data_IF_389079037847
#
_entry.id   IF_389079037847
#
_cell.length_a   1.000
_cell.length_b   1.000
_cell.length_c   1.000
_cell.angle_alpha   90.00
_cell.angle_beta   90.00
_cell.angle_gamma   90.00
#
_symmetry.space_group_name_H-M   'P 1'
#
loop_
_entity.id
_entity.type
_entity.pdbx_description
1 polymer ?
#
# COMPACT_ATOMS: atom_id res chain seq x y z
N UNK A 1 -21.42 34.13 -28.43
CA UNK A 1 -22.28 33.14 -28.02
C UNK A 1 -23.14 33.29 -27.37
N UNK A 2 -24.68 33.00 -27.69
CA UNK A 2 -25.54 33.54 -26.43
C UNK A 2 -25.91 32.23 -25.61
N UNK A 3 -26.12 32.45 -24.46
CA UNK A 3 -26.39 31.43 -23.47
C UNK A 3 -27.99 30.70 -23.83
N UNK A 4 -28.33 30.15 -24.49
CA UNK A 4 -29.38 29.13 -24.89
C UNK A 4 -29.56 28.67 -23.31
N UNK A 5 -30.84 29.03 -22.66
CA UNK A 5 -31.37 28.42 -21.59
C UNK A 5 -32.07 27.90 -21.33
N UNK A 6 -31.63 26.12 -21.11
CA UNK A 6 -32.36 25.12 -21.30
C UNK A 6 -33.36 25.00 -20.26
N UNK A 7 -34.06 24.67 -21.15
CA UNK A 7 -35.29 24.29 -20.36
C UNK A 7 -35.64 23.33 -19.40
N UNK A 8 -36.73 23.69 -18.31
CA UNK A 8 -36.98 23.31 -16.93
C UNK A 8 -36.80 21.89 -16.67
N UNK A 9 -37.68 21.37 -17.80
CA UNK A 9 -37.54 20.00 -18.14
C UNK A 9 -36.50 19.14 -18.07
N UNK A 10 -35.30 19.44 -18.86
CA UNK A 10 -34.01 19.04 -19.17
C UNK A 10 -33.25 19.41 -17.64
N UNK A 11 -33.39 20.28 -17.26
CA UNK A 11 -32.55 21.08 -15.74
C UNK A 11 -32.83 20.23 -14.83
N UNK A 12 -33.88 19.55 -14.60
CA UNK A 12 -35.02 18.83 -13.67
C UNK A 12 -34.16 17.50 -14.01
N UNK A 13 -34.06 16.74 -15.28
CA UNK A 13 -33.95 15.85 -15.40
C UNK A 13 -32.33 15.14 -14.58
N UNK A 14 -31.51 16.59 -15.35
CA UNK A 14 -29.87 16.53 -14.85
C UNK A 14 -29.76 16.54 -13.23
N UNK A 15 -30.56 17.33 -12.83
CA UNK A 15 -30.66 17.39 -11.26
C UNK A 15 -31.37 15.98 -10.78
N UNK A 16 -32.13 15.50 -11.18
CA UNK A 16 -32.30 14.19 -10.93
C UNK A 16 -31.47 13.20 -11.17
N UNK A 17 -30.55 13.22 -12.08
CA UNK A 17 -29.64 12.32 -12.10
C UNK A 17 -28.42 12.85 -11.91
N UNK A 18 -27.87 13.70 -11.24
CA UNK A 18 -26.79 14.00 -10.64
C UNK A 18 -27.32 13.78 -9.11
N UNK A 19 -28.39 13.95 -8.42
CA UNK A 19 -29.02 13.65 -7.38
C UNK A 19 -28.90 12.33 -7.02
N UNK A 20 -29.54 11.22 -8.21
CA UNK A 20 -29.28 9.48 -8.42
C UNK A 20 -27.60 9.24 -7.92
N UNK A 21 -26.80 9.78 -8.49
CA UNK A 21 -25.35 9.47 -8.48
C UNK A 21 -24.43 10.48 -7.78
N UNK A 22 -24.82 11.40 -6.47
CA UNK A 22 -24.65 12.00 -5.39
C UNK A 22 -25.44 10.61 -3.95
N UNK A 23 -26.96 10.55 -4.08
CA UNK A 23 -27.36 10.08 -3.43
C UNK A 23 -27.09 8.39 -2.88
N UNK A 24 -26.62 7.96 -4.60
CA UNK A 24 -26.65 6.54 -4.25
C UNK A 24 -25.43 5.44 -4.69
N UNK A 25 -23.98 6.52 -3.80
CA UNK A 25 -22.96 5.90 -3.95
C UNK A 25 -22.13 6.00 -2.87
N UNK A 26 -22.87 5.68 -1.42
CA UNK A 26 -22.03 5.21 -0.52
C UNK A 26 -21.56 4.01 -0.64
N UNK A 27 -20.55 3.77 -0.87
CA UNK A 27 -19.74 2.68 -1.16
C UNK A 27 -18.65 2.12 -0.20
N UNK A 28 -19.95 1.71 1.04
CA UNK A 28 -19.13 1.43 1.97
C UNK A 28 -18.61 -0.19 2.01
N UNK A 29 -16.85 -0.08 1.50
CA UNK A 29 -16.48 -1.33 1.48
C UNK A 29 -16.33 -1.98 2.50
N UNK A 30 -17.24 -3.34 3.17
CA UNK A 30 -16.60 -3.68 4.28
C UNK A 30 -15.31 -4.67 4.39
N UNK A 31 -14.60 -4.57 4.52
CA UNK A 31 -13.44 -5.98 4.62
C UNK A 31 -14.12 -6.38 6.42
N UNK A 32 -14.14 -7.65 6.04
CA UNK A 32 -14.36 -8.80 7.24
C UNK A 32 -13.06 -8.94 8.04
N UNK A 33 -13.21 -8.52 9.60
CA UNK A 33 -11.75 -8.57 10.39
C UNK A 33 -11.73 -10.10 10.96
N UNK A 34 -10.78 -11.37 10.39
CA UNK A 34 -10.30 -12.45 10.72
C UNK A 34 -10.08 -12.64 12.14
N UNK A 35 -9.48 -11.36 12.30
CA UNK A 35 -8.70 -10.64 13.62
C UNK A 35 -10.22 -9.64 14.58
N UNK A 36 -11.27 -10.51 14.36
CA UNK A 36 -11.83 -9.89 15.35
C UNK A 36 -13.29 -10.47 16.21
N UNK A 37 -12.58 -10.79 17.74
CA UNK A 37 -14.21 -10.88 18.35
C UNK A 37 -14.83 -9.91 18.10
N UNK A 38 -15.93 -10.04 17.71
CA UNK A 38 -17.14 -9.00 17.36
C UNK A 38 -17.47 -8.54 18.66
N UNK A 39 -16.96 -7.06 18.95
CA UNK A 39 -17.68 -6.14 19.66
C UNK A 39 -19.04 -6.31 19.96
N UNK A 40 -20.45 -6.60 19.00
CA UNK A 40 -19.86 -7.16 17.64
C UNK A 40 -18.69 -7.20 16.60
N UNK A 41 -18.85 -7.97 15.47
CA UNK A 41 -17.88 -8.19 14.66
C UNK A 41 -17.17 -7.59 13.79
N UNK A 42 -17.97 -6.22 13.58
CA UNK A 42 -17.62 -4.86 12.81
C UNK A 42 -17.23 -3.53 13.13
N UNK A 43 -16.20 -2.50 12.80
CA UNK A 43 -16.82 -1.51 11.81
C UNK A 43 -18.48 -1.55 12.12
N UNK A 44 -18.68 -0.34 11.77
CA UNK A 44 -20.83 0.05 12.10
C UNK A 44 -21.09 -0.45 10.52
N UNK A 45 -21.10 -1.77 10.27
CA UNK A 45 -21.63 -2.37 9.54
C UNK A 45 -22.95 -2.32 10.68
N UNK A 46 -23.71 -2.09 9.75
CA UNK A 46 -25.37 -2.51 10.56
C UNK A 46 -25.70 -3.69 10.87
N UNK A 47 -24.92 -4.45 10.93
CA UNK A 47 -25.02 -5.98 11.55
C UNK A 47 -24.16 -6.23 12.75
N UNK A 48 -23.53 -4.88 13.14
CA UNK A 48 -22.61 -5.46 14.83
C UNK A 48 -23.96 -5.83 15.94
N UNK A 49 -24.46 -6.44 15.90
CA UNK A 49 -26.23 -6.82 16.45
C UNK A 49 -25.07 -8.04 17.77
N UNK A 50 -25.69 -7.38 19.15
CA UNK A 50 -25.98 -7.67 20.42
C UNK A 50 -25.79 -8.69 20.90
N UNK A 51 -24.31 -8.37 22.20
CA UNK A 51 -23.51 -8.99 23.17
C UNK A 51 -23.73 -10.11 23.45
N UNK A 52 -23.36 -11.29 23.92
CA UNK A 52 -23.58 -12.22 24.29
C UNK A 52 -22.40 -11.90 25.38
N UNK A 53 -22.51 -12.57 26.29
CA UNK A 53 -21.27 -12.38 27.61
C UNK A 53 -19.96 -12.87 27.30
N UNK A 54 -18.74 -11.88 27.66
CA UNK A 54 -17.78 -11.94 27.18
C UNK A 54 -16.62 -13.40 28.00
N UNK A 55 -16.76 -14.28 26.38
CA UNK A 55 -16.18 -15.71 26.92
C UNK A 55 -15.11 -15.13 26.38
N UNK A 56 -13.94 -15.53 27.67
CA UNK A 56 -12.33 -15.51 27.71
C UNK A 56 -11.60 -16.00 27.02
N UNK A 57 -12.27 -17.35 26.72
CA UNK A 57 -11.92 -18.82 26.11
C UNK A 57 -11.85 -17.87 23.98
N UNK A 58 -12.89 -17.96 23.90
CA UNK A 58 -13.41 -17.35 22.36
C UNK A 58 -12.17 -16.26 22.27
N UNK A 59 -12.09 -15.19 23.50
CA UNK A 59 -11.21 -13.75 23.38
C UNK A 59 -9.76 -14.66 22.65
N UNK A 60 -9.39 -15.45 23.53
CA UNK A 60 -7.52 -15.89 23.32
C UNK A 60 -7.90 -16.91 21.87
N UNK A 61 -8.84 -17.60 21.25
CA UNK A 61 -8.24 -18.42 20.31
C UNK A 61 -8.59 -17.39 19.17
N UNK A 62 -9.30 -16.57 19.36
CA UNK A 62 -9.74 -15.82 18.02
C UNK A 62 -8.35 -14.48 18.04
N UNK A 63 -7.35 -14.34 19.26
CA UNK A 63 -6.42 -13.82 19.38
C UNK A 63 -5.15 -14.80 18.49
N UNK A 64 -5.34 -16.35 19.12
CA UNK A 64 -4.55 -17.13 18.06
C UNK A 64 -4.11 -16.88 16.49
N UNK A 65 -5.66 -16.86 16.06
CA UNK A 65 -5.93 -16.50 14.84
C UNK A 65 -5.38 -15.60 14.21
N UNK A 66 -5.35 -14.03 15.03
CA UNK A 66 -4.54 -13.09 14.59
C UNK A 66 -3.20 -13.62 13.81
N UNK A 67 -2.90 -14.46 15.33
CA UNK A 67 -1.18 -14.23 15.51
C UNK A 67 -0.56 -15.19 14.39
N UNK A 68 -1.19 -16.38 13.46
CA UNK A 68 -1.50 -17.52 12.78
C UNK A 68 -1.03 -16.69 11.22
N UNK A 69 -2.03 -15.97 11.24
CA UNK A 69 -2.74 -14.95 10.02
C UNK A 69 -1.35 -14.25 9.71
N UNK A 70 -0.71 -13.80 10.45
CA UNK A 70 0.43 -12.86 10.46
C UNK A 70 1.53 -13.54 10.43
N UNK A 71 2.06 -14.94 10.85
CA UNK A 71 3.04 -15.41 11.05
C UNK A 71 3.22 -16.76 9.83
N UNK A 72 2.05 -16.96 9.57
CA UNK A 72 2.62 -18.30 8.36
C UNK A 72 2.36 -17.51 7.06
N UNK A 73 3.55 -17.97 6.58
CA UNK A 73 3.68 -17.90 4.93
C UNK A 73 2.75 -18.78 4.12
N UNK A 74 2.57 -18.38 3.27
CA UNK A 74 2.08 -19.71 2.34
C UNK A 74 2.18 -21.41 2.06
N UNK A 75 3.91 -21.49 2.38
CA UNK A 75 4.51 -22.63 2.92
C UNK A 75 3.64 -23.01 4.23
N UNK A 76 3.59 -22.40 5.48
CA UNK A 76 2.79 -23.36 6.46
C UNK A 76 1.19 -23.71 6.13
N UNK A 77 0.85 -22.86 4.72
CA UNK A 77 -0.55 -23.22 4.36
C UNK A 77 -0.88 -24.03 3.50
N UNK A 78 0.32 -24.53 2.55
CA UNK A 78 0.36 -25.03 1.35
C UNK A 78 1.16 -25.98 0.80
N UNK A 79 1.48 -27.40 0.77
CA UNK A 79 2.40 -28.21 0.03
C UNK A 79 2.87 -27.51 -1.30
N UNK A 80 2.03 -26.86 -1.69
CA UNK A 80 2.82 -26.76 -3.29
C UNK A 80 2.38 -24.82 -3.57
N UNK A 81 3.11 -24.04 -4.27
CA UNK A 81 2.87 -22.89 -4.38
C UNK A 81 1.53 -22.29 -5.61
N UNK A 82 0.57 -22.30 -5.05
CA UNK A 82 -0.37 -21.71 -5.83
C UNK A 82 -0.93 -20.95 -6.98
N UNK A 83 0.27 -19.49 -6.66
CA UNK A 83 -0.30 -18.11 -7.31
C UNK A 83 1.40 -18.01 -7.81
N UNK A 84 1.64 -17.78 -9.14
CA UNK A 84 3.33 -16.89 -9.26
C UNK A 84 4.14 -16.09 -8.36
N UNK A 85 3.17 -15.94 -7.62
CA UNK A 85 4.09 -15.04 -6.58
C UNK A 85 4.42 -15.71 -5.53
N UNK A 86 3.78 -17.10 -5.32
CA UNK A 86 4.05 -17.71 -4.00
C UNK A 86 5.47 -18.70 -4.60
N UNK A 87 5.73 -19.16 -5.94
CA UNK A 87 6.73 -19.37 -6.56
C UNK A 87 7.84 -18.83 -6.16
N UNK A 88 8.33 -17.61 -6.12
CA UNK A 88 9.48 -16.87 -5.73
C UNK A 88 9.89 -17.26 -4.11
N UNK A 89 8.85 -17.13 -3.59
CA UNK A 89 9.34 -17.74 -2.08
C UNK A 89 9.19 -18.84 -1.25
N UNK A 90 9.14 -19.56 -2.53
CA UNK A 90 8.31 -20.88 -2.35
C UNK A 90 10.05 -21.73 -2.31
N UNK A 91 10.77 -21.94 -3.18
CA UNK A 91 12.33 -21.90 -3.32
C UNK A 91 13.21 -21.59 -2.52
N UNK A 92 13.36 -22.20 -0.89
CA UNK A 92 14.79 -21.39 -0.21
C UNK A 92 15.75 -20.90 -1.70
N UNK A 93 16.18 -19.42 -0.85
CA UNK A 93 17.42 -18.93 -1.81
C UNK A 93 18.39 -19.54 -1.80
N UNK A 94 18.44 -19.57 -3.52
CA UNK A 94 19.74 -20.50 -3.88
C UNK A 94 21.09 -20.38 -3.51
N UNK A 95 21.53 -19.63 -2.63
CA UNK A 95 22.51 -19.08 -1.93
C UNK A 95 22.13 -18.67 -0.32
N UNK A 96 22.42 -19.37 0.28
CA UNK A 96 22.81 -18.91 1.84
C UNK A 96 23.82 -17.94 1.58
N UNK A 97 23.26 -16.92 1.85
CA UNK A 97 24.43 -15.62 2.46
C UNK A 97 24.79 -15.43 3.61
N UNK A 98 26.07 -16.10 3.07
CA UNK A 98 27.00 -16.22 4.02
C UNK A 98 27.57 -14.53 4.24
N UNK A 99 27.33 -13.46 4.72
CA UNK A 99 28.69 -12.13 5.09
C UNK A 99 29.95 -12.23 5.03
N UNK A 100 30.36 -13.39 5.13
CA UNK A 100 31.99 -13.52 5.25
C UNK A 100 32.40 -14.32 3.74
N UNK A 101 31.52 -14.56 3.17
CA UNK A 101 31.60 -15.07 1.53
C UNK A 101 32.57 -14.21 0.68
N UNK A 102 33.93 -14.81 1.19
CA UNK A 102 34.91 -13.77 -0.02
C UNK A 102 34.96 -14.13 -1.14
N UNK A 103 34.58 -15.53 -1.72
CA UNK A 103 34.76 -15.89 -3.12
C UNK A 103 33.42 -15.77 -3.93
N UNK A 104 32.19 -15.91 -3.78
CA UNK A 104 31.04 -15.57 -4.51
C UNK A 104 30.42 -14.16 -5.07
N UNK A 105 29.76 -13.71 -3.31
CA UNK A 105 29.28 -12.97 -3.72
C UNK A 105 29.58 -11.12 -2.62
N UNK A 106 31.06 -11.64 -2.35
CA UNK A 106 31.64 -10.76 -1.83
C UNK A 106 32.62 -10.16 -2.44
N UNK A 107 32.63 -9.27 -3.31
CA UNK A 107 33.30 -8.38 -4.40
C UNK A 107 33.59 -6.70 -3.37
N UNK A 108 34.25 -6.44 -2.40
CA UNK A 108 34.20 -5.05 -2.44
C UNK A 108 35.27 -4.33 -3.29
N UNK A 109 34.63 -3.54 -4.06
CA UNK A 109 34.76 -2.54 -5.44
C UNK A 109 36.17 -1.86 -4.09
N UNK A 110 37.36 -2.13 -4.55
CA UNK A 110 38.58 -1.61 -4.04
C UNK A 110 38.27 -0.27 -4.38
N UNK A 111 38.32 0.99 -4.14
CA UNK A 111 38.13 2.43 -4.25
C UNK A 111 39.27 2.63 -3.79
N UNK A 112 40.31 3.42 -4.95
CA UNK A 112 41.28 4.38 -4.37
C UNK A 112 41.27 5.58 -4.08
N UNK A 113 41.74 6.53 -3.30
CA UNK A 113 41.56 7.83 -3.19
C UNK A 113 40.95 8.67 -3.78
N UNK A 114 41.53 8.51 -5.18
CA UNK A 114 41.76 9.23 -6.57
C UNK A 114 40.01 8.92 -7.08
N UNK A 115 39.60 7.58 -7.06
CA UNK A 115 38.31 7.00 -7.13
C UNK A 115 37.23 7.85 -6.27
N UNK A 116 37.72 8.11 -5.30
CA UNK A 116 36.83 8.31 -4.05
C UNK A 116 36.36 9.80 -3.91
N UNK A 117 37.50 10.54 -4.57
CA UNK A 117 37.31 12.01 -4.37
C UNK A 117 36.84 12.35 -6.05
N UNK A 118 37.32 11.63 -6.82
CA UNK A 118 36.18 12.09 -8.30
C UNK A 118 34.66 11.84 -8.22
N UNK A 119 34.13 10.73 -7.79
CA UNK A 119 32.95 10.44 -7.33
C UNK A 119 32.60 11.42 -6.26
N UNK A 120 33.07 12.37 -5.22
CA UNK A 120 32.36 12.73 -4.77
C UNK A 120 32.27 14.48 -5.63
N UNK A 121 33.24 15.13 -5.83
CA UNK A 121 33.31 15.68 -7.23
C UNK A 121 32.13 15.45 -8.46
N UNK A 122 31.90 14.70 -8.48
CA UNK A 122 30.65 14.46 -10.08
C UNK A 122 29.09 14.37 -9.04
N UNK A 123 29.74 14.03 -7.60
CA UNK A 123 27.92 13.97 -6.84
C UNK A 123 28.37 15.33 -6.82
N UNK A 124 28.49 16.05 -6.23
CA UNK A 124 28.51 17.77 -5.85
C UNK A 124 28.32 18.73 -7.38
N UNK A 125 28.38 18.07 -8.77
CA UNK A 125 28.44 18.54 -9.37
C UNK A 125 26.61 18.29 -9.82
N UNK A 126 26.71 17.03 -9.50
CA UNK A 126 24.88 16.56 -10.27
C UNK A 126 24.12 17.41 -9.11
N UNK A 127 24.21 17.61 -8.16
CA UNK A 127 23.94 18.10 -6.85
C UNK A 127 23.82 19.72 -6.67
N UNK A 128 24.51 20.24 -7.19
CA UNK A 128 24.41 21.72 -7.57
C UNK A 128 23.38 22.40 -8.51
N UNK A 129 22.51 22.75 -7.67
CA UNK A 129 21.14 23.17 -7.94
C UNK A 129 21.15 24.62 -9.01
N UNK A 130 20.94 24.73 -10.06
CA UNK A 130 20.90 25.24 -10.96
C UNK A 130 20.47 27.26 -9.96
N UNK A 131 21.21 28.31 -10.29
CA UNK A 131 21.22 28.88 -9.06
C UNK A 131 20.36 29.56 -10.05
N UNK A 132 19.32 30.19 -9.07
CA UNK A 132 17.92 30.72 -9.36
C UNK A 132 18.16 32.01 -9.64
N UNK A 133 18.23 31.90 -11.32
CA UNK A 133 18.54 33.66 -12.58
C UNK A 133 17.68 34.25 -12.01
N UNK A 134 16.78 34.85 -11.17
CA UNK A 134 15.70 35.33 -10.91
C UNK A 134 14.50 34.67 -12.08
N UNK A 135 13.10 35.87 -11.68
CA UNK A 135 12.18 35.81 -12.92
C UNK A 135 12.51 36.95 -13.82
N UNK A 136 12.77 36.92 -15.27
CA UNK A 136 13.20 38.10 -15.77
C UNK A 136 12.05 38.75 -16.16
N UNK A 137 11.70 39.91 -15.39
CA UNK A 137 11.14 41.42 -15.41
C UNK A 137 11.16 41.79 -17.27
N UNK A 138 9.62 41.87 -17.33
CA UNK A 138 9.17 42.20 -18.06
C UNK A 138 9.22 43.76 -18.15
N UNK A 139 10.13 44.46 -19.21
CA UNK A 139 10.61 45.92 -19.08
C UNK A 139 9.37 46.08 -19.85
N UNK A 140 8.47 47.19 -19.37
CA UNK A 140 7.52 47.49 -19.83
C UNK A 140 7.96 48.80 -20.48
#
# INVERSE_FOLDING_TARGET
>A
MQNEKLSYAFLKEDIEKQERRSNFLHFETFRANIKRVPIASKFWSKYDSKVEVLDEKKHQDYLQKIEKSITEIPKDKYTEPIVESHVYGWKTPFLNYDARDTELLFHPRYNSDITRVGERIASEKDTERQKFAGIPFKLT
#
